data_IF_266436548740
#
_entry.id   IF_266436548740
#
_cell.length_a   1.000
_cell.length_b   1.000
_cell.length_c   1.000
_cell.angle_alpha   90.00
_cell.angle_beta   90.00
_cell.angle_gamma   90.00
#
_symmetry.space_group_name_H-M   'P 1'
#
loop_
_entity.id
_entity.type
_entity.pdbx_description
1 polymer ?
#
# COMPACT_ATOMS: atom_id res chain seq x y z
N UNK A 1 16.02 6.29 12.50
CA UNK A 1 15.19 5.50 13.41
C UNK A 1 15.64 4.27 13.26
N UNK A 2 16.13 3.42 14.22
CA UNK A 2 16.25 1.61 13.41
C UNK A 2 14.93 1.43 14.35
N UNK A 3 14.15 0.44 13.43
CA UNK A 3 13.35 -0.53 14.22
C UNK A 3 13.71 -1.33 14.78
N UNK A 4 13.00 -1.60 16.03
CA UNK A 4 13.67 -2.31 17.06
C UNK A 4 13.28 -3.84 16.92
N UNK A 5 14.01 -4.76 17.08
CA UNK A 5 13.22 -6.37 16.59
C UNK A 5 12.45 -6.72 17.80
N UNK A 6 12.12 -6.20 18.66
CA UNK A 6 11.10 -6.75 19.85
C UNK A 6 9.75 -6.18 19.37
N UNK A 7 9.22 -5.43 18.22
CA UNK A 7 8.13 -4.44 17.98
C UNK A 7 7.28 -5.49 16.48
N UNK A 8 8.55 -6.44 16.65
CA UNK A 8 8.35 -7.47 14.91
C UNK A 8 7.78 -9.16 15.78
N UNK A 9 7.84 -9.37 16.92
CA UNK A 9 7.00 -10.24 17.87
C UNK A 9 5.49 -9.99 17.81
N UNK A 10 4.89 -10.56 17.09
CA UNK A 10 4.76 -12.65 16.26
C UNK A 10 4.66 -11.81 14.87
N UNK A 11 4.73 -11.29 13.62
CA UNK A 11 4.10 -11.46 12.40
C UNK A 11 4.37 -13.45 12.33
N UNK A 12 3.25 -13.78 12.04
CA UNK A 12 3.37 -15.98 11.99
C UNK A 12 4.32 -15.42 11.00
N UNK A 13 4.95 -16.60 10.23
CA UNK A 13 5.45 -17.06 8.97
C UNK A 13 4.87 -16.62 8.01
N UNK A 14 3.54 -16.74 7.77
CA UNK A 14 2.20 -16.86 6.89
C UNK A 14 1.95 -15.18 6.93
N UNK A 15 1.96 -14.34 7.39
CA UNK A 15 1.73 -12.88 7.74
C UNK A 15 3.05 -12.17 7.09
N UNK A 16 4.49 -12.64 7.52
CA UNK A 16 5.18 -12.31 6.40
C UNK A 16 5.89 -12.78 5.52
N UNK A 17 5.11 -14.09 4.79
CA UNK A 17 4.72 -14.81 3.58
C UNK A 17 3.86 -13.30 2.59
N UNK A 18 2.62 -13.24 3.40
CA UNK A 18 1.72 -12.82 3.18
C UNK A 18 1.73 -11.23 2.60
N UNK A 19 3.26 -10.72 3.47
CA UNK A 19 3.30 -9.03 3.30
C UNK A 19 4.93 -9.11 2.00
N UNK A 20 4.99 -9.95 1.82
CA UNK A 20 6.74 -10.32 1.29
C UNK A 20 5.92 -10.04 -0.31
N UNK A 21 5.21 -11.22 -0.48
CA UNK A 21 4.14 -11.43 -1.65
C UNK A 21 3.29 -10.30 -2.28
N UNK A 22 2.76 -9.27 -0.69
CA UNK A 22 2.13 -8.16 -1.19
C UNK A 22 2.94 -7.23 -1.72
N UNK A 23 4.11 -7.31 -1.19
CA UNK A 23 5.35 -6.15 -1.47
C UNK A 23 5.58 -6.07 -2.79
N UNK A 24 5.95 -7.69 -3.39
CA UNK A 24 6.02 -8.08 -5.05
C UNK A 24 5.36 -7.36 -5.56
N UNK A 25 3.75 -7.75 -5.61
CA UNK A 25 2.87 -7.49 -6.21
C UNK A 25 2.88 -5.69 -6.43
N UNK A 26 2.91 -5.10 -5.15
CA UNK A 26 2.84 -3.83 -5.34
C UNK A 26 4.12 -3.30 -6.55
N UNK A 27 5.32 -3.42 -5.73
CA UNK A 27 6.34 -2.95 -6.79
C UNK A 27 6.37 -3.18 -7.95
N UNK A 28 5.72 -4.18 -8.55
CA UNK A 28 5.48 -4.78 -9.81
C UNK A 28 4.43 -3.89 -10.49
N UNK A 29 3.23 -3.63 -10.10
CA UNK A 29 2.11 -2.39 -10.61
C UNK A 29 2.45 -1.20 -10.62
N UNK A 30 3.27 -0.92 -9.41
CA UNK A 30 3.46 0.73 -9.41
C UNK A 30 4.94 0.52 -10.74
N UNK A 31 5.72 -0.40 -11.25
CA UNK A 31 6.90 -0.05 -12.14
C UNK A 31 5.86 -0.15 -13.32
N UNK A 32 4.99 -1.18 -13.58
CA UNK A 32 4.28 -1.12 -14.60
C UNK A 32 2.65 -0.04 -15.16
N UNK A 33 1.95 0.70 -14.16
CA UNK A 33 0.89 1.47 -14.09
C UNK A 33 1.40 2.65 -13.70
N UNK A 34 2.68 3.22 -13.17
CA UNK A 34 2.47 4.14 -12.72
C UNK A 34 3.33 5.13 -14.29
N UNK A 35 3.02 6.29 -14.18
CA UNK A 35 3.18 6.90 -15.44
C UNK A 35 1.54 6.85 -16.89
N UNK A 36 0.78 5.47 -16.21
CA UNK A 36 -0.66 4.77 -17.25
C UNK A 36 -1.85 5.52 -17.05
N UNK A 37 -1.91 5.48 -15.18
CA UNK A 37 -2.74 5.58 -14.95
C UNK A 37 -3.29 7.02 -14.34
N UNK A 38 -2.67 7.87 -14.53
CA UNK A 38 -3.05 9.75 -14.35
C UNK A 38 -2.48 9.97 -12.81
N UNK A 39 -1.75 8.99 -11.84
CA UNK A 39 -1.09 9.15 -10.70
C UNK A 39 -2.02 8.41 -9.51
N UNK A 40 -2.49 7.49 -9.70
CA UNK A 40 -3.43 6.59 -9.16
C UNK A 40 -2.94 5.42 -9.41
N UNK A 41 -2.56 4.31 -8.43
CA UNK A 41 -2.64 2.61 -9.12
C UNK A 41 -3.62 2.07 -7.69
N UNK A 42 -4.29 1.44 -8.48
CA UNK A 42 -4.98 0.31 -7.52
C UNK A 42 -4.39 -1.06 -7.79
N UNK A 43 -4.34 -1.39 -6.57
CA UNK A 43 -3.81 -2.99 -6.85
C UNK A 43 -5.50 -3.95 -5.88
N UNK A 44 -5.60 -4.99 -6.61
CA UNK A 44 -7.14 -6.13 -5.53
C UNK A 44 -5.82 -6.67 -4.90
N UNK A 45 -6.19 -6.62 -3.30
CA UNK A 45 -5.76 -7.78 -2.39
C UNK A 45 -6.94 -8.24 -1.85
N UNK A 46 -6.18 -9.66 -1.20
CA UNK A 46 -7.38 -10.26 -0.26
C UNK A 46 -8.08 -9.32 0.99
N UNK A 47 -7.92 -10.11 1.37
CA UNK A 47 -8.26 -9.38 3.08
C UNK A 47 -6.82 -9.28 3.37
N UNK A 48 -7.12 -7.40 3.70
CA UNK A 48 -5.35 -7.40 4.63
C UNK A 48 -5.98 -6.77 6.29
N UNK A 49 -5.05 -7.02 6.65
CA UNK A 49 -5.50 -6.82 8.50
C UNK A 49 -5.23 -5.31 8.58
N UNK A 50 -5.50 -4.42 9.33
CA UNK A 50 -5.04 -2.96 9.98
C UNK A 50 -3.59 -3.10 10.17
N UNK A 51 -2.88 -3.99 10.60
CA UNK A 51 -1.77 -4.27 11.24
C UNK A 51 -0.87 -4.38 9.48
N UNK A 52 -1.35 -4.75 8.98
CA UNK A 52 -0.49 -5.01 7.22
C UNK A 52 -0.59 -3.82 6.82
N UNK A 53 -1.85 -3.17 6.60
CA UNK A 53 -2.25 -1.92 6.36
C UNK A 53 -1.29 -0.91 7.16
N UNK A 54 -1.17 -0.74 7.92
CA UNK A 54 -0.23 0.19 8.62
C UNK A 54 1.40 -0.17 8.30
N UNK A 55 1.92 -0.70 8.44
CA UNK A 55 3.12 -1.21 7.91
C UNK A 55 3.41 -1.36 6.57
N UNK A 56 2.60 -1.71 5.06
CA UNK A 56 2.50 -1.13 4.18
C UNK A 56 2.26 0.78 3.96
N UNK A 57 1.53 1.35 4.40
CA UNK A 57 1.03 2.67 4.78
C UNK A 57 2.49 3.31 5.01
N UNK A 58 3.13 2.92 6.22
CA UNK A 58 4.26 3.22 6.81
C UNK A 58 5.29 3.46 6.11
N UNK A 59 5.49 1.86 5.17
CA UNK A 59 6.76 1.83 4.33
C UNK A 59 6.41 2.63 3.23
N UNK A 60 5.54 2.81 2.07
CA UNK A 60 5.01 3.44 0.79
C UNK A 60 4.64 5.35 1.42
N UNK A 61 4.35 5.29 2.61
CA UNK A 61 4.19 6.21 3.15
C UNK A 61 5.96 7.41 3.03
N UNK A 62 7.14 6.52 3.72
CA UNK A 62 7.95 7.25 3.68
C UNK A 62 8.78 7.22 2.91
N UNK A 63 8.53 6.53 1.38
CA UNK A 63 8.55 6.16 -0.03
C UNK A 63 7.78 7.53 -0.79
N UNK A 64 6.92 8.42 -0.12
CA UNK A 64 6.37 9.47 -1.18
C UNK A 64 4.87 8.76 -1.74
N UNK A 65 4.12 8.03 -1.29
CA UNK A 65 2.94 7.26 -1.49
C UNK A 65 2.33 7.62 -0.36
N UNK A 66 1.06 7.84 -1.02
CA UNK A 66 -0.57 7.88 -0.35
C UNK A 66 -0.94 6.56 -0.44
N UNK A 67 -1.31 5.61 0.50
CA UNK A 67 -1.96 4.52 0.63
C UNK A 67 -3.36 4.47 1.05
N UNK A 68 -4.08 3.84 0.81
CA UNK A 68 -5.70 3.66 0.65
C UNK A 68 -6.03 2.29 0.89
N UNK A 69 -6.75 1.92 1.53
CA UNK A 69 -7.75 0.84 1.69
C UNK A 69 -8.58 0.67 1.46
N UNK A 70 -9.32 0.36 0.70
CA UNK A 70 -10.38 0.43 -0.10
C UNK A 70 -11.15 -1.09 -0.09
N UNK A 71 -12.43 -1.44 0.01
CA UNK A 71 -13.14 -2.46 0.38
C UNK A 71 -15.15 -2.33 -0.58
N UNK A 72 -14.87 -2.87 -1.75
CA UNK A 72 -15.77 -3.10 -2.61
C UNK A 72 -16.55 -4.20 -2.80
N UNK A 73 -17.86 -4.19 -2.91
CA UNK A 73 -18.84 -5.64 -2.78
C UNK A 73 -19.10 -6.10 -3.94
N UNK A 74 -18.52 -5.28 -5.09
CA UNK A 74 -18.18 -6.30 -6.18
C UNK A 74 -16.95 -6.88 -6.56
N UNK A 75 -15.82 -6.11 -6.59
CA UNK A 75 -14.36 -6.41 -7.32
C UNK A 75 -13.48 -6.79 -5.65
N UNK A 76 -14.18 -6.58 -4.60
CA UNK A 76 -12.73 -7.07 -3.62
C UNK A 76 -12.18 -5.96 -3.06
N UNK A 77 -11.73 -6.20 -1.78
CA UNK A 77 -10.48 -5.55 -1.38
C UNK A 77 -9.43 -5.08 -2.32
N UNK A 78 -9.18 -3.84 -2.46
CA UNK A 78 -7.94 -3.17 -3.07
C UNK A 78 -7.44 -1.99 -2.56
N UNK A 79 -5.93 -2.18 -2.73
CA UNK A 79 -5.40 -0.61 -2.25
C UNK A 79 -4.74 0.13 -3.11
N UNK A 80 -5.48 1.50 -2.94
CA UNK A 80 -4.88 2.22 -3.77
C UNK A 80 -3.69 3.30 -3.94
N UNK A 81 -2.82 3.07 -4.29
CA UNK A 81 -1.12 4.01 -3.98
C UNK A 81 -1.59 5.62 -5.27
N UNK A 82 -1.12 6.39 -4.25
CA UNK A 82 -1.22 8.03 -5.17
C UNK A 82 -0.05 8.41 -4.24
N UNK A 83 0.79 8.80 -5.43
CA UNK A 83 2.16 9.82 -5.08
C UNK A 83 1.26 10.61 -4.26
N UNK A 84 2.54 10.87 -3.56
CA UNK A 84 2.37 12.43 -2.38
C UNK A 84 2.78 13.60 -3.91
N UNK A 85 1.92 14.48 -3.79
CA UNK A 85 2.35 15.53 -4.46
C UNK A 85 2.02 15.53 -5.80
N UNK A 86 0.65 14.44 -6.25
CA UNK A 86 0.08 13.95 -7.30
C UNK A 86 -1.13 14.42 -7.28
N UNK A 87 -1.38 15.16 -5.77
CA UNK A 87 -2.99 15.54 -5.47
C UNK A 87 -3.04 16.82 -6.27
N UNK A 88 -3.59 16.46 -7.60
CA UNK A 88 -4.21 17.58 -8.53
C UNK A 88 -5.64 17.53 -7.88
N UNK A 89 -6.19 17.50 -6.67
CA UNK A 89 -7.71 17.83 -6.03
C UNK A 89 -7.19 19.13 -5.23
N UNK A 90 -8.21 20.50 -5.80
CA UNK A 90 -7.60 21.84 -5.64
C UNK A 90 -8.28 22.31 -4.75
N UNK A 91 -7.31 23.38 -4.03
CA UNK A 91 -7.50 24.29 -3.00
C UNK A 91 -7.35 25.67 -3.97
N UNK A 92 -7.91 26.48 -4.93
CA UNK A 92 -8.16 27.88 -5.11
C UNK A 92 -9.10 28.39 -3.81
N UNK A 93 -7.49 28.57 -2.62
CA UNK A 93 -8.07 29.94 -2.12
C UNK A 93 -7.07 30.90 -1.84
#
# INVERSE_FOLDING_TARGET
MTITPEQARKLNEEDQARIGELEKRIDWALGRDFGKTGGRVCITVGYVDNRTLQEVSRMYGGAGWDVEYESDQRDGDFLAFTPKGNYQGGDQR
#
